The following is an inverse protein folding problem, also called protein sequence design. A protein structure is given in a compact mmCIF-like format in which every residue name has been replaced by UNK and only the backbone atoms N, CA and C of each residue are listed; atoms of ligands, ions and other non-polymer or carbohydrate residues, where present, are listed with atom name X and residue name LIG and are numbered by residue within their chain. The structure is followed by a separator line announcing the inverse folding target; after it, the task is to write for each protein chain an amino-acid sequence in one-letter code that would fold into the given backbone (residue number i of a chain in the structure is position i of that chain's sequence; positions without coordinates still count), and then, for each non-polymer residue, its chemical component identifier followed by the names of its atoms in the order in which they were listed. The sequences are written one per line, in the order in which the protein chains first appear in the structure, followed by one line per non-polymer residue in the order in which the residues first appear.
data_IF_881436448324
#
_entry.id   IF_881436448324
#
_cell.length_a   1.000
_cell.length_b   1.000
_cell.length_c   1.000
_cell.angle_alpha   90.00
_cell.angle_beta   90.00
_cell.angle_gamma   90.00
#
_symmetry.space_group_name_H-M   'P 1'
#
loop_
_entity.id
_entity.type
_entity.pdbx_description
1 polymer ?
#
# COMPACT_ATOMS: atom_id res chain seq x y z
N UNK A 1 -35.83 -45.77 11.62
CA UNK A 1 -35.55 -45.84 10.40
C UNK A 1 -35.25 -44.19 9.22
N UNK A 2 -36.34 -43.43 9.60
CA UNK A 2 -36.63 -42.42 8.74
C UNK A 2 -35.31 -41.05 9.47
N UNK A 3 -36.19 -41.31 10.86
CA UNK A 3 -34.95 -40.22 11.79
C UNK A 3 -32.94 -40.37 12.08
N UNK A 4 -32.82 -41.56 11.63
CA UNK A 4 -31.48 -41.61 11.49
C UNK A 4 -30.88 -41.41 9.89
N UNK A 5 -31.43 -41.03 9.02
CA UNK A 5 -31.44 -40.78 7.66
C UNK A 5 -31.13 -39.58 7.83
N UNK A 6 -32.40 -38.93 8.46
CA UNK A 6 -32.54 -37.58 8.57
C UNK A 6 -30.88 -37.15 9.79
N UNK A 7 -30.26 -37.48 10.24
CA UNK A 7 -28.70 -37.34 11.19
C UNK A 7 -27.89 -37.57 10.52
N UNK A 8 -27.57 -38.35 9.26
CA UNK A 8 -26.71 -38.11 8.64
C UNK A 8 -26.49 -37.52 7.08
N UNK A 9 -27.49 -36.63 7.01
CA UNK A 9 -27.48 -35.80 6.10
C UNK A 9 -26.67 -34.08 6.76
N UNK A 10 -26.88 -33.85 7.95
CA UNK A 10 -26.41 -32.93 8.95
C UNK A 10 -24.81 -33.09 8.72
N UNK A 11 -24.43 -34.06 8.82
CA UNK A 11 -22.56 -34.32 8.80
C UNK A 11 -21.90 -33.46 7.64
N UNK A 12 -22.59 -33.11 6.99
CA UNK A 12 -21.70 -32.78 5.56
C UNK A 12 -21.29 -31.38 5.58
N UNK A 13 -21.25 -30.98 6.39
CA UNK A 13 -20.59 -29.63 6.89
C UNK A 13 -19.40 -29.72 6.42
N UNK A 14 -19.03 -29.76 5.65
CA UNK A 14 -17.77 -29.48 4.23
C UNK A 14 -17.28 -28.06 4.83
N UNK A 15 -15.69 -28.19 5.56
CA UNK A 15 -15.01 -27.14 5.92
C UNK A 15 -14.49 -26.23 4.26
N UNK A 16 -15.62 -24.80 4.41
CA UNK A 16 -15.16 -24.41 3.22
C UNK A 16 -14.09 -23.83 3.96
N UNK A 17 -12.99 -24.00 3.05
CA UNK A 17 -11.65 -23.57 3.11
C UNK A 17 -11.87 -22.09 2.30
N UNK A 18 -11.62 -20.71 2.85
CA UNK A 18 -11.52 -19.71 2.17
C UNK A 18 -10.22 -19.66 1.36
N UNK A 19 -10.75 -19.40 0.00
CA UNK A 19 -9.08 -19.26 -1.21
C UNK A 19 -8.16 -18.17 -0.44
N UNK A 20 -7.06 -18.10 -0.41
CA UNK A 20 -6.12 -17.23 -0.11
C UNK A 20 -5.69 -16.84 -0.74
N UNK A 21 -5.64 -15.28 -0.29
CA UNK A 21 -5.84 -14.04 -1.06
C UNK A 21 -4.28 -13.97 -1.81
N UNK A 22 -3.64 -14.21 -3.22
CA UNK A 22 -2.51 -13.86 -3.58
C UNK A 22 -1.87 -12.64 -4.25
N UNK A 23 -0.90 -11.87 -3.64
CA UNK A 23 -0.77 -10.56 -4.58
C UNK A 23 0.90 -11.05 -5.57
N UNK A 24 0.64 -10.54 -5.73
CA UNK A 24 2.09 -10.34 -6.75
C UNK A 24 2.49 -11.62 -7.68
N UNK A 25 4.00 -12.01 -7.50
CA UNK A 25 4.53 -12.94 -8.71
C UNK A 25 4.79 -13.97 -7.36
N UNK A 26 4.21 -15.28 -7.72
CA UNK A 26 3.76 -16.47 -7.33
C UNK A 26 5.43 -17.09 -7.38
N UNK A 27 6.18 -17.82 -6.10
CA UNK A 27 7.52 -18.44 -6.28
C UNK A 27 8.95 -17.67 -6.74
N UNK A 28 8.90 -16.44 -5.95
CA UNK A 28 9.54 -15.79 -6.72
C UNK A 28 11.36 -16.17 -5.90
N UNK A 29 11.15 -16.38 -4.71
CA UNK A 29 12.22 -17.11 -4.50
C UNK A 29 13.05 -18.46 -5.02
N UNK A 30 12.14 -19.26 -5.75
CA UNK A 30 12.53 -20.32 -6.25
C UNK A 30 12.85 -19.52 -7.52
N UNK A 31 12.11 -18.55 -8.15
CA UNK A 31 12.52 -18.45 -9.68
C UNK A 31 13.73 -17.50 -9.10
N UNK A 32 14.36 -17.10 -8.63
CA UNK A 32 15.60 -15.99 -8.40
C UNK A 32 16.78 -16.29 -8.16
N UNK A 33 16.66 -18.23 -7.70
CA UNK A 33 17.99 -19.48 -7.75
C UNK A 33 18.41 -19.89 -9.22
N UNK A 34 17.27 -19.45 -10.09
CA UNK A 34 17.88 -19.43 -10.96
C UNK A 34 18.54 -18.25 -11.94
N UNK A 35 18.72 -17.21 -11.54
CA UNK A 35 19.37 -16.03 -12.20
C UNK A 35 20.43 -16.22 -11.57
N UNK A 36 21.64 -15.76 -12.48
CA UNK A 36 22.74 -15.88 -12.28
C UNK A 36 23.57 -14.46 -12.43
N UNK A 37 24.45 -14.41 -11.33
CA UNK A 37 24.98 -13.02 -10.86
C UNK A 37 26.06 -12.41 -11.93
N UNK A 38 26.02 -11.08 -12.97
CA UNK A 38 27.18 -11.01 -13.52
C UNK A 38 26.94 -11.98 -15.01
N UNK A 39 25.80 -12.66 -15.38
CA UNK A 39 25.11 -13.44 -16.44
C UNK A 39 23.87 -12.63 -16.71
N UNK A 40 23.02 -13.13 -16.29
CA UNK A 40 21.57 -12.81 -16.45
C UNK A 40 21.54 -11.27 -16.82
N UNK A 41 20.87 -11.21 -17.92
CA UNK A 41 20.32 -9.35 -17.73
C UNK A 41 18.63 -9.12 -17.60
N UNK A 42 18.07 -7.86 -17.72
CA UNK A 42 16.78 -7.46 -17.84
C UNK A 42 15.76 -8.42 -18.31
N UNK A 43 15.81 -8.96 -19.74
CA UNK A 43 15.43 -9.48 -20.43
C UNK A 43 14.80 -11.13 -19.92
N UNK A 44 15.83 -11.32 -19.40
CA UNK A 44 15.91 -12.99 -18.49
C UNK A 44 15.60 -12.41 -17.46
N UNK A 45 15.09 -11.68 -16.26
CA UNK A 45 14.39 -11.42 -15.85
C UNK A 45 12.94 -11.32 -15.58
N UNK A 46 12.80 -10.35 -17.27
CA UNK A 46 11.56 -9.93 -17.36
C UNK A 46 10.68 -11.37 -17.83
N UNK A 47 11.59 -12.16 -18.25
CA UNK A 47 10.61 -13.62 -19.11
C UNK A 47 10.71 -14.88 -18.12
N UNK A 48 11.42 -14.55 -17.12
CA UNK A 48 11.40 -15.65 -15.84
C UNK A 48 10.90 -15.27 -15.26
N UNK A 49 10.60 -13.96 -14.17
CA UNK A 49 9.95 -13.33 -13.26
C UNK A 49 8.60 -13.04 -13.40
N UNK A 50 8.48 -12.16 -14.78
CA UNK A 50 7.24 -11.56 -15.07
C UNK A 50 7.44 -9.84 -15.20
N UNK A 51 6.80 -9.23 -16.09
CA UNK A 51 6.76 -7.83 -16.93
C UNK A 51 6.69 -7.00 -15.80
N UNK A 52 6.01 -6.87 -14.86
CA UNK A 52 5.57 -5.93 -13.35
C UNK A 52 6.67 -5.75 -12.42
N UNK A 53 7.92 -5.50 -12.85
CA UNK A 53 8.34 -4.86 -11.64
C UNK A 53 8.08 -3.87 -10.88
N UNK A 54 8.21 -3.62 -10.02
CA UNK A 54 8.50 -2.53 -9.23
C UNK A 54 10.27 -1.32 -9.20
N UNK A 55 9.81 -0.11 -10.30
CA UNK A 55 11.16 0.07 -10.41
C UNK A 55 11.22 1.22 -9.52
N UNK A 56 12.78 1.28 -8.86
CA UNK A 56 12.92 2.74 -8.03
C UNK A 56 13.10 3.89 -8.81
N UNK A 57 12.13 4.84 -8.59
CA UNK A 57 11.99 6.27 -9.38
C UNK A 57 13.23 6.64 -9.01
N UNK A 58 14.42 7.01 -7.93
CA UNK A 58 15.61 7.30 -7.94
C UNK A 58 16.88 6.30 -8.80
N UNK A 59 16.33 5.17 -9.09
CA UNK A 59 17.51 4.25 -9.31
C UNK A 59 17.14 3.16 -10.47
N UNK A 60 16.68 3.95 -11.77
CA UNK A 60 16.01 2.35 -12.91
C UNK A 60 16.73 1.20 -13.01
N UNK A 61 17.94 1.04 -11.86
CA UNK A 61 18.44 -0.19 -12.28
C UNK A 61 18.11 -1.09 -11.22
N UNK A 62 17.58 -0.36 -10.12
CA UNK A 62 16.87 -1.32 -9.19
C UNK A 62 15.27 -1.92 -9.32
N UNK A 63 15.42 -2.90 -9.22
CA UNK A 63 13.90 -3.61 -9.85
C UNK A 63 13.35 -4.52 -8.18
N UNK A 64 12.50 -4.41 -7.91
CA UNK A 64 11.51 -4.77 -7.07
C UNK A 64 10.42 -5.80 -7.59
N UNK A 65 10.19 -7.13 -6.60
CA UNK A 65 9.21 -7.66 -6.95
C UNK A 65 8.42 -8.59 -5.50
N UNK A 66 7.70 -8.86 -5.73
CA UNK A 66 6.97 -9.15 -4.20
C UNK A 66 5.93 -11.07 -4.54
N UNK A 67 5.79 -11.43 -3.35
CA UNK A 67 4.79 -12.10 -3.31
C UNK A 67 4.13 -12.60 -1.93
N UNK A 68 3.02 -11.88 -2.15
CA UNK A 68 2.41 -11.71 -0.32
C UNK A 68 1.07 -12.51 -0.31
N UNK A 69 0.91 -13.89 0.48
CA UNK A 69 0.10 -14.81 0.47
C UNK A 69 -0.64 -14.38 1.49
N UNK A 70 -1.78 -14.43 1.99
CA UNK A 70 -2.83 -13.98 3.14
C UNK A 70 -3.73 -14.92 3.21
N UNK A 71 -3.96 -15.60 4.63
CA UNK A 71 -4.70 -16.56 4.78
C UNK A 71 -5.86 -16.10 5.46
N UNK A 72 -7.03 -16.39 5.22
CA UNK A 72 -8.32 -16.06 6.19
C UNK A 72 -8.39 -16.95 7.16
N UNK A 73 -8.49 -16.80 8.51
CA UNK A 73 -9.02 -18.28 9.45
C UNK A 73 -10.66 -17.78 9.76
N UNK A 74 -11.26 -19.05 9.77
CA UNK A 74 -12.80 -18.95 10.29
C UNK A 74 -13.40 -17.64 10.94
N UNK A 75 -12.29 -16.81 11.52
CA UNK A 75 -13.33 -15.83 12.02
C UNK A 75 -13.03 -14.52 11.34
N UNK A 76 -12.12 -14.39 10.50
CA UNK A 76 -12.27 -13.61 9.36
C UNK A 76 -10.70 -12.96 9.51
N UNK A 77 -10.07 -13.43 10.49
CA UNK A 77 -8.50 -13.03 10.76
C UNK A 77 -7.93 -13.25 9.80
N UNK A 78 -7.10 -12.25 9.39
CA UNK A 78 -5.67 -12.16 8.27
C UNK A 78 -4.68 -12.73 8.58
N UNK A 79 -3.67 -13.49 8.36
CA UNK A 79 -3.06 -13.81 8.81
C UNK A 79 -1.63 -14.34 7.19
N UNK A 80 -0.51 -13.31 7.58
CA UNK A 80 0.82 -13.62 6.51
C UNK A 80 1.32 -14.85 6.44
N UNK A 81 1.21 -16.08 5.35
CA UNK A 81 1.68 -17.35 4.69
C UNK A 81 3.00 -17.32 4.02
N UNK A 82 2.97 -15.72 3.41
CA UNK A 82 4.16 -15.60 2.66
C UNK A 82 4.27 -14.00 2.65
N UNK A 83 5.04 -13.73 2.69
CA UNK A 83 5.48 -12.09 2.59
C UNK A 83 7.22 -12.10 2.38
N UNK A 84 7.21 -12.23 0.46
CA UNK A 84 8.71 -12.54 0.28
C UNK A 84 8.51 -11.27 -0.90
N UNK A 85 9.67 -10.75 -0.67
CA UNK A 85 10.25 -9.82 -1.75
C UNK A 85 12.08 -9.93 -2.35
N UNK A 86 11.85 -9.66 -3.54
CA UNK A 86 12.98 -9.97 -4.19
C UNK A 86 13.49 -8.71 -5.10
N UNK A 87 14.78 -8.34 -4.57
CA UNK A 87 15.12 -7.06 -4.68
C UNK A 87 16.46 -7.37 -5.82
N UNK A 88 16.72 -6.97 -7.52
CA UNK A 88 17.39 -7.11 -8.26
C UNK A 88 17.75 -5.64 -8.45
N UNK A 89 19.46 -5.40 -8.14
CA UNK A 89 20.28 -4.46 -8.81
C UNK A 89 21.27 -4.88 -10.29
N UNK A 90 21.25 -3.69 -11.26
CA UNK A 90 21.88 -3.96 -12.57
C UNK A 90 22.65 -3.41 -12.10
N UNK A 91 24.15 -3.51 -13.42
CA UNK A 91 24.60 -2.68 -13.40
C UNK A 91 24.03 -1.35 -14.78
N UNK A 92 24.72 -1.01 -15.30
CA UNK A 92 24.96 0.13 -16.39
C UNK A 92 24.32 -0.56 -17.65
N UNK A 93 24.98 -1.90 -17.91
CA UNK A 93 24.89 -2.70 -19.25
C UNK A 93 23.72 -3.96 -19.16
N UNK A 94 22.59 -3.30 -18.19
CA UNK A 94 21.83 -3.98 -17.90
C UNK A 94 21.79 -5.63 -17.00
N UNK A 95 22.88 -5.86 -16.75
CA UNK A 95 23.21 -7.33 -16.60
C UNK A 95 22.83 -7.20 -14.74
N UNK A 96 23.11 -8.26 -14.15
CA UNK A 96 22.53 -8.44 -12.75
C UNK A 96 23.96 -8.21 -11.94
N UNK A 97 24.14 -7.43 -11.28
CA UNK A 97 24.99 -7.27 -9.72
C UNK A 97 24.50 -7.27 -8.84
N UNK A 98 23.71 -7.52 -8.09
CA UNK A 98 22.86 -8.26 -6.92
C UNK A 98 21.22 -8.55 -7.09
N UNK A 99 21.40 -9.68 -5.60
CA UNK A 99 20.22 -10.43 -5.96
C UNK A 99 20.19 -9.89 -4.23
N UNK A 100 19.15 -9.52 -3.84
CA UNK A 100 18.91 -10.15 -2.51
C UNK A 100 17.00 -10.59 -2.11
N UNK A 101 16.80 -11.12 -1.49
CA UNK A 101 15.97 -11.71 -0.80
C UNK A 101 15.38 -11.34 0.83
N UNK A 102 13.99 -10.84 0.54
CA UNK A 102 13.61 -11.11 2.09
C UNK A 102 12.60 -12.14 2.54
N UNK A 103 12.24 -11.91 3.56
CA UNK A 103 10.94 -13.54 3.67
C UNK A 103 9.95 -13.00 4.81
N UNK A 104 9.22 -13.26 5.07
CA UNK A 104 8.38 -13.08 6.58
C UNK A 104 8.99 -12.77 7.68
N UNK A 105 10.26 -13.89 7.89
CA UNK A 105 11.09 -13.74 9.47
C UNK A 105 12.05 -12.34 9.46
N UNK A 106 12.48 -11.71 8.43
CA UNK A 106 12.67 -10.38 8.22
C UNK A 106 11.86 -9.73 8.35
N UNK A 107 10.53 -9.95 8.56
CA UNK A 107 9.30 -8.42 8.67
C UNK A 107 9.68 -8.04 10.30
N UNK A 108 9.94 -6.75 10.21
CA UNK A 108 9.61 -6.32 11.54
C UNK A 108 8.21 -5.57 12.04
N UNK A 109 7.72 -5.75 12.70
CA UNK A 109 6.69 -5.30 13.30
C UNK A 109 6.99 -3.71 13.96
N UNK A 110 6.20 -3.00 12.68
CA UNK A 110 6.35 -1.79 13.37
C UNK A 110 5.55 -1.22 14.11
N UNK A 111 5.60 -0.27 15.41
CA UNK A 111 4.70 0.15 16.62
C UNK A 111 4.43 1.01 15.89
N UNK A 112 3.20 1.81 15.54
CA UNK A 112 2.42 2.77 15.58
C UNK A 112 3.29 3.94 16.66
N UNK A 113 4.10 4.96 16.62
CA UNK A 113 4.13 6.25 17.37
C UNK A 113 2.72 6.90 17.71
N UNK A 114 2.50 6.42 18.91
CA UNK A 114 1.36 7.68 19.01
C UNK A 114 1.60 9.34 19.67
N UNK A 115 3.40 9.57 19.36
CA UNK A 115 3.36 10.78 18.96
C UNK A 115 2.74 11.79 18.52
N UNK A 116 1.94 12.19 18.35
CA UNK A 116 1.43 13.22 17.59
C UNK A 116 2.63 14.42 17.31
N UNK A 117 2.76 14.55 15.80
CA UNK A 117 3.48 15.19 15.18
C UNK A 117 2.44 16.78 15.92
N UNK A 118 2.99 17.58 16.48
CA UNK A 118 2.01 19.24 16.61
C UNK A 118 2.32 19.51 14.82
N UNK A 119 0.96 18.89 14.54
CA UNK A 119 0.24 20.11 13.58
C UNK A 119 1.03 21.35 13.81
N UNK A 120 2.10 22.03 12.94
CA UNK A 120 1.93 23.66 12.45
C UNK A 120 0.26 24.10 12.34
N UNK A 121 -0.60 23.63 13.52
CA UNK A 121 -1.89 24.52 13.71
C UNK A 121 -1.97 25.83 13.19
N UNK A 122 -1.89 25.94 12.49
CA UNK A 122 -1.90 27.92 12.06
C UNK A 122 -2.63 28.62 13.14
N UNK A 123 -1.25 29.01 13.91
CA UNK A 123 -1.64 29.58 15.25
C UNK A 123 -2.98 29.85 15.18
N UNK A 124 -3.68 29.82 16.15
CA UNK A 124 -5.12 30.37 16.69
C UNK A 124 -5.16 31.93 16.23
N UNK A 125 -3.97 32.63 16.10
CA UNK A 125 -3.35 33.66 16.17
C UNK A 125 -3.57 34.19 14.90
N UNK A 126 -3.34 33.40 13.56
CA UNK A 126 -3.05 33.84 12.35
C UNK A 126 -4.53 33.76 11.67
N UNK A 127 -5.25 32.39 12.14
CA UNK A 127 -6.90 32.06 11.92
C UNK A 127 -7.93 33.68 11.98
N UNK A 128 -7.49 33.94 13.36
CA UNK A 128 -8.19 35.04 13.99
C UNK A 128 -7.57 36.53 13.35
N UNK A 129 -6.56 36.43 13.12
CA UNK A 129 -6.15 37.67 12.07
C UNK A 129 -6.73 37.56 10.82
N UNK A 130 -6.85 36.49 9.73
CA UNK A 130 -7.31 36.19 8.35
C UNK A 130 -9.16 36.68 8.74
N UNK A 131 -9.55 36.11 9.64
CA UNK A 131 -11.26 35.95 9.77
C UNK A 131 -11.63 37.37 10.16
N UNK A 132 -10.85 38.17 10.82
CA UNK A 132 -10.45 39.80 11.39
C UNK A 132 -10.43 40.96 10.04
N UNK A 133 -9.55 40.10 9.02
CA UNK A 133 -9.45 40.97 8.18
C UNK A 133 -10.65 41.08 6.84
N UNK A 134 -11.04 39.58 6.73
CA UNK A 134 -12.02 39.24 5.96
C UNK A 134 -13.20 40.37 6.53
N UNK A 135 -13.73 39.81 7.65
CA UNK A 135 -14.72 41.24 8.73
C UNK A 135 -14.82 42.25 7.81
N UNK A 136 -13.25 43.05 8.25
CA UNK A 136 -13.09 44.52 8.09
C UNK A 136 -13.74 44.73 6.65
N UNK A 137 -13.08 43.83 5.52
CA UNK A 137 -13.31 44.13 4.25
C UNK A 137 -14.40 43.78 4.12
N UNK A 138 -15.48 43.16 4.36
CA UNK A 138 -17.04 43.35 4.17
C UNK A 138 -17.86 43.79 4.70
N UNK A 139 -17.70 44.56 5.67
CA UNK A 139 -18.35 45.90 6.59
C UNK A 139 -17.71 47.00 5.52
N UNK A 140 -16.68 46.96 5.08
CA UNK A 140 -16.36 48.06 4.27
C UNK A 140 -16.95 48.15 2.76
N UNK A 141 -17.08 47.00 2.49
CA UNK A 141 -17.44 46.90 1.18
C UNK A 141 -19.70 47.35 1.49
N UNK A 142 -20.01 46.79 2.58
CA UNK A 142 -21.73 47.17 2.85
C UNK A 142 -21.49 48.53 3.43
N UNK A 143 -20.63 49.54 3.55
CA UNK A 143 -20.70 51.08 3.89
C UNK A 143 -20.73 51.72 2.82
N UNK A 144 -20.23 50.80 1.62
CA UNK A 144 -19.92 52.06 0.53
C UNK A 144 -21.04 51.44 -0.53
N UNK A 145 -21.80 50.56 -0.23
CA UNK A 145 -23.07 50.00 -0.53
C UNK A 145 -24.35 51.14 -0.19
N UNK A 146 -24.37 51.01 1.08
CA UNK A 146 -25.21 52.26 1.75
C UNK A 146 -24.92 53.55 1.66
N UNK A 147 -23.76 54.48 1.16
CA UNK A 147 -23.78 54.99 0.82
C UNK A 147 -23.96 55.89 -0.54
N UNK A 148 -23.94 54.18 -1.30
CA UNK A 148 -24.27 54.71 -2.80
C UNK A 148 -25.44 54.56 -3.04
N UNK A 149 -26.44 54.45 -1.88
CA UNK A 149 -27.63 54.27 -2.73
C UNK A 149 -28.37 55.66 -3.28
N UNK A 150 -29.39 55.66 -4.72
CA UNK A 150 -29.47 56.92 -5.35
C UNK A 150 -31.01 56.59 -5.29
N UNK A 151 -31.66 56.26 -4.02
CA UNK A 151 -32.91 56.47 -3.98
C UNK A 151 -33.03 56.63 -2.55
N UNK A 152 -33.69 58.36 -2.07
CA UNK A 152 -34.00 58.51 -0.14
C UNK A 152 -35.00 57.98 -0.35
N UNK A 153 -35.25 57.06 0.86
CA UNK A 153 -36.17 56.79 1.48
C UNK A 153 -37.51 57.81 1.76
#
# INVERSE_FOLDING_TARGET
LKLSIFCLILTNCSSFKQPNEVHGVKNIILKSQILKINISNKNDVLKLIGYQPLIDPFDKNLWSYFEIVIEKNRLGKKEFKKNNILIIKFNNKGIINKVETYNLSNMQNIKFSENKTKSLALDDSIITKILNSSRKRLERAKKIDDDFSPFPK
#
